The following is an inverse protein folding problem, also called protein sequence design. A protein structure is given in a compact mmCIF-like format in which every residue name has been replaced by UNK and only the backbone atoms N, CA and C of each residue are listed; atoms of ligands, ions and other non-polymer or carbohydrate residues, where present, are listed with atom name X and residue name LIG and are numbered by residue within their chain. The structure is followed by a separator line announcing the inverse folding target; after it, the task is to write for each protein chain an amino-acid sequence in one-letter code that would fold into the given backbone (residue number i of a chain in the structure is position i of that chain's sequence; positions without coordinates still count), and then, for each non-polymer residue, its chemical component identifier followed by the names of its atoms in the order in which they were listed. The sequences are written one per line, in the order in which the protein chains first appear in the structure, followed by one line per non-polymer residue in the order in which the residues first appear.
data_IF_344899090040
#
_entry.id   IF_344899090040
#
_cell.length_a   1.000
_cell.length_b   1.000
_cell.length_c   1.000
_cell.angle_alpha   90.00
_cell.angle_beta   90.00
_cell.angle_gamma   90.00
#
_symmetry.space_group_name_H-M   'P 1'
#
loop_
_entity.id
_entity.type
_entity.pdbx_description
1 polymer ?
#
# COMPACT_ATOMS: atom_id res chain seq x y z
N UNK A 1 14.87 20.11 -15.13
CA UNK A 1 14.27 19.41 -14.48
C UNK A 1 12.69 19.80 -14.28
N UNK A 2 11.87 18.96 -15.04
CA UNK A 2 10.35 18.65 -14.80
C UNK A 2 10.05 18.80 -13.20
N UNK A 3 9.35 20.21 -12.65
CA UNK A 3 9.24 19.94 -11.42
C UNK A 3 8.20 18.57 -11.29
N UNK A 4 8.81 17.97 -9.94
CA UNK A 4 7.88 16.92 -9.89
C UNK A 4 6.51 17.55 -9.40
N UNK A 5 5.50 17.05 -10.10
CA UNK A 5 4.09 16.91 -9.14
C UNK A 5 3.80 17.04 -7.68
N UNK A 6 4.38 18.13 -6.99
CA UNK A 6 4.29 17.69 -5.59
C UNK A 6 3.05 17.07 -4.73
N UNK A 7 1.93 17.84 -5.55
CA UNK A 7 0.53 17.14 -5.27
C UNK A 7 0.73 15.94 -6.02
N UNK A 8 1.05 15.52 -6.87
CA UNK A 8 1.05 13.84 -7.39
C UNK A 8 1.86 12.84 -6.21
N UNK A 9 2.93 13.40 -6.10
CA UNK A 9 4.01 12.84 -5.06
C UNK A 9 3.48 12.64 -4.00
N UNK A 10 2.65 14.02 -3.31
CA UNK A 10 2.45 13.60 -2.00
C UNK A 10 0.77 12.57 -1.77
N UNK A 11 -0.02 12.55 -2.94
CA UNK A 11 -1.07 11.76 -3.46
C UNK A 11 -0.60 10.65 -2.90
N UNK A 12 0.26 10.19 -3.70
CA UNK A 12 1.32 8.59 -4.44
C UNK A 12 1.52 8.06 -2.87
N UNK A 13 2.17 9.14 -1.99
CA UNK A 13 3.33 8.98 -0.82
C UNK A 13 2.27 8.66 0.30
N UNK A 14 0.91 9.20 0.59
CA UNK A 14 0.12 8.74 1.34
C UNK A 14 -0.88 7.17 1.11
N UNK A 15 -0.25 6.49 0.29
CA UNK A 15 -1.12 5.12 -0.68
C UNK A 15 -0.23 4.08 0.13
N UNK A 16 1.31 4.93 0.08
CA UNK A 16 2.94 3.94 -0.08
C UNK A 16 2.54 3.79 1.48
N UNK A 17 2.11 4.78 2.08
CA UNK A 17 2.30 4.65 3.81
C UNK A 17 1.35 4.13 4.26
N UNK A 18 0.27 4.32 3.98
CA UNK A 18 -0.84 3.02 3.90
C UNK A 18 -0.63 1.68 4.14
N UNK A 19 -0.10 1.12 2.63
CA UNK A 19 0.47 0.23 1.83
C UNK A 19 1.82 -0.24 3.27
N UNK A 20 2.34 0.49 3.39
CA UNK A 20 3.60 0.16 4.34
C UNK A 20 2.91 -0.07 5.66
N UNK A 21 2.28 0.92 6.57
CA UNK A 21 1.58 0.42 7.44
C UNK A 21 0.95 -0.73 7.28
N UNK A 22 -0.25 -1.35 6.84
CA UNK A 22 -1.11 -3.05 6.58
C UNK A 22 -0.03 -3.82 6.48
N UNK A 23 1.18 -3.65 5.89
CA UNK A 23 1.94 -4.84 5.72
C UNK A 23 2.68 -5.15 7.47
N UNK A 24 3.41 -3.72 7.56
CA UNK A 24 3.76 -3.97 9.34
C UNK A 24 2.58 -4.45 10.20
N UNK A 25 1.75 -4.35 10.40
CA UNK A 25 0.31 -5.13 11.53
C UNK A 25 0.34 -6.37 10.88
N UNK A 26 -0.25 -6.79 9.43
CA UNK A 26 0.22 -8.12 9.50
C UNK A 26 1.08 -8.66 9.88
N UNK A 27 2.35 -8.62 9.49
CA UNK A 27 3.87 -9.26 9.73
C UNK A 27 3.88 -9.14 10.87
N UNK A 28 3.77 -8.28 12.28
CA UNK A 28 3.42 -8.71 13.44
C UNK A 28 2.44 -9.68 13.91
N UNK A 29 1.27 -9.75 13.46
CA UNK A 29 0.52 -10.60 13.55
C UNK A 29 1.20 -12.20 13.18
N UNK A 30 1.37 -12.26 12.04
CA UNK A 30 2.05 -13.32 11.77
C UNK A 30 3.32 -14.04 12.08
N UNK A 31 4.09 -13.45 12.56
CA UNK A 31 5.66 -13.27 12.98
C UNK A 31 5.63 -13.34 14.29
N UNK A 32 4.81 -12.65 15.12
CA UNK A 32 5.34 -12.96 16.81
C UNK A 32 4.42 -14.32 17.45
N UNK A 33 5.35 -14.86 18.07
CA UNK A 33 4.80 -16.35 19.05
C UNK A 33 3.63 -15.86 19.91
N UNK A 34 2.77 -15.78 20.13
CA UNK A 34 1.65 -15.28 20.59
C UNK A 34 1.54 -16.20 21.83
N UNK A 35 1.87 -14.84 23.29
CA UNK A 35 1.83 -15.48 24.38
C UNK A 35 0.23 -15.40 24.71
N UNK A 36 -0.33 -16.54 25.53
CA UNK A 36 -1.63 -17.04 25.95
C UNK A 36 -1.98 -15.35 26.84
N UNK A 37 -3.29 -15.33 25.83
CA UNK A 37 -4.14 -13.65 26.34
C UNK A 37 -5.09 -13.56 25.17
N UNK A 38 -4.03 -13.71 23.79
CA UNK A 38 -5.00 -12.55 22.51
C UNK A 38 -6.18 -12.90 22.61
N UNK A 39 -6.69 -11.62 21.98
CA UNK A 39 -8.36 -11.34 21.94
C UNK A 39 -8.28 -11.97 20.72
N UNK A 40 -9.74 -12.83 20.37
CA UNK A 40 -10.14 -13.38 19.48
C UNK A 40 -10.50 -12.63 18.20
N UNK A 41 -10.28 -11.56 18.08
CA UNK A 41 -10.24 -10.90 17.27
C UNK A 41 -9.46 -10.33 16.21
N UNK A 42 -7.83 -11.33 16.11
CA UNK A 42 -6.80 -10.72 15.50
C UNK A 42 -7.33 -10.82 13.63
N UNK A 43 -7.63 -11.97 13.49
CA UNK A 43 -8.00 -12.35 12.32
C UNK A 43 -9.17 -11.35 11.60
N UNK A 44 -10.09 -10.45 12.23
CA UNK A 44 -10.42 -9.55 12.26
C UNK A 44 -9.69 -8.43 11.66
N UNK A 45 -8.96 -8.05 12.11
CA UNK A 45 -7.93 -6.76 11.98
C UNK A 45 -7.22 -7.30 11.14
N UNK A 46 -6.52 -8.61 11.09
CA UNK A 46 -5.96 -9.01 9.72
C UNK A 46 -6.40 -8.28 8.30
N UNK A 47 -7.77 -9.12 8.41
CA UNK A 47 -9.10 -8.69 7.38
C UNK A 47 -9.18 -7.19 6.74
N UNK A 48 -8.66 -6.86 7.80
CA UNK A 48 -9.39 -5.28 7.72
C UNK A 48 -7.77 -4.48 6.97
N UNK A 49 -6.77 -4.99 7.65
CA UNK A 49 -5.18 -4.37 6.91
C UNK A 49 -5.13 -4.82 5.66
N UNK A 50 -5.65 -6.13 5.37
CA UNK A 50 -5.45 -6.92 3.64
C UNK A 50 -6.29 -6.02 2.79
N UNK A 51 -7.20 -5.67 3.15
CA UNK A 51 -8.59 -4.49 2.66
C UNK A 51 -7.91 -3.60 2.28
N UNK A 52 -7.31 -2.51 3.29
CA UNK A 52 -6.90 -1.10 3.81
C UNK A 52 -4.95 -1.89 2.38
N UNK A 53 -4.77 -2.98 2.21
CA UNK A 53 -3.50 -3.01 1.42
C UNK A 53 -3.77 -3.63 0.15
N UNK A 54 -5.19 -4.10 -0.75
CA UNK A 54 -5.51 -3.81 -1.71
C UNK A 54 -5.79 -2.41 -2.29
N UNK A 55 -6.86 -1.74 -1.44
CA UNK A 55 -7.09 -0.64 -2.23
C UNK A 55 -5.64 0.45 -2.17
N UNK A 56 -5.08 0.33 -1.21
CA UNK A 56 -4.01 1.54 -1.21
C UNK A 56 -2.81 0.85 -2.47
N UNK A 57 -3.00 -0.77 -2.72
CA UNK A 57 -1.97 -0.81 -4.51
C UNK A 57 -3.28 -0.53 -5.66
N UNK A 58 -4.57 -0.82 -5.53
CA UNK A 58 -5.30 -0.13 -6.76
C UNK A 58 -5.13 1.13 -6.70
N UNK A 59 -5.23 2.28 -5.97
CA UNK A 59 -5.02 3.26 -5.79
C UNK A 59 -3.57 3.99 -6.81
N UNK A 60 -2.57 3.62 -5.92
CA UNK A 60 -1.03 3.56 -6.87
C UNK A 60 -1.57 3.30 -8.31
N UNK A 61 -1.85 1.83 -8.04
CA UNK A 61 -1.76 1.55 -9.85
C UNK A 61 -3.01 2.31 -10.79
N UNK A 62 -3.82 2.77 -10.02
CA UNK A 62 -4.51 4.13 -11.28
C UNK A 62 -3.90 5.47 -10.80
N UNK A 63 -2.87 5.87 -10.54
CA UNK A 63 -1.90 7.17 -10.38
C UNK A 63 -1.07 6.92 -11.27
N UNK A 64 -0.16 5.58 -11.23
CA UNK A 64 0.19 5.23 -11.92
C UNK A 64 0.16 5.32 -13.72
N UNK A 65 -1.27 4.25 -14.12
CA UNK A 65 -1.56 4.41 -15.35
C UNK A 65 -2.43 5.89 -16.02
N UNK A 66 -2.96 6.29 -14.64
CA UNK A 66 -3.77 7.69 -15.29
C UNK A 66 -2.93 9.35 -15.69
N UNK A 67 -1.48 9.21 -14.56
CA UNK A 67 -0.29 10.32 -14.54
C UNK A 67 0.77 9.79 -15.36
N UNK A 68 1.71 8.60 -15.06
CA UNK A 68 2.64 8.42 -15.68
C UNK A 68 2.45 7.87 -16.81
N UNK A 69 3.08 8.91 -18.10
CA UNK A 69 3.42 7.95 -19.35
C UNK A 69 4.23 6.66 -19.19
N UNK A 70 3.75 5.78 -19.81
CA UNK A 70 4.91 4.88 -19.93
C UNK A 70 5.39 4.92 -21.57
N UNK A 71 6.55 5.83 -21.89
CA UNK A 71 7.10 5.66 -23.08
C UNK A 71 7.18 4.02 -23.64
N UNK A 72 6.35 3.91 -24.31
CA UNK A 72 6.78 2.60 -24.78
C UNK A 72 7.51 2.68 -26.07
N UNK A 73 9.05 1.99 -26.04
CA UNK A 73 9.87 2.90 -26.62
C UNK A 73 9.32 2.25 -28.06
N UNK A 74 10.08 3.21 -28.87
CA UNK A 74 10.28 3.06 -30.21
C UNK A 74 10.83 1.55 -30.93
N UNK A 75 9.83 0.84 -30.94
CA UNK A 75 10.43 -0.51 -31.68
C UNK A 75 11.48 0.01 -33.23
N UNK A 76 12.44 0.10 -33.20
CA UNK A 76 12.55 0.12 -34.67
C UNK A 76 12.85 -0.76 -35.70
#
# INVERSE_FOLDING_TARGET
METPNIMYDALKAQFVAQKQKAIATITVYLTSPVGIGEHPQLIDEMVEQTKLLAEANDCIETLQKTFEVKDKEKVD
#
